data_IF_597060737526
#
_entry.id   IF_597060737526
#
_cell.length_a   1.000
_cell.length_b   1.000
_cell.length_c   1.000
_cell.angle_alpha   90.00
_cell.angle_beta   90.00
_cell.angle_gamma   90.00
#
_symmetry.space_group_name_H-M   'P 1'
#
loop_
_entity.id
_entity.type
_entity.pdbx_description
1 polymer ?
#
# COMPACT_ATOMS: atom_id res chain seq x y z
N UNK A 1 7.63 -65.00 -53.16
CA UNK A 1 8.77 -64.41 -52.08
C UNK A 1 7.91 -63.19 -51.87
N UNK A 2 7.25 -62.77 -50.76
CA UNK A 2 6.05 -62.18 -50.58
C UNK A 2 6.69 -60.76 -49.04
N UNK A 3 7.19 -59.87 -49.48
CA UNK A 3 7.70 -59.01 -48.59
C UNK A 3 6.38 -58.10 -48.20
N UNK A 4 6.16 -58.24 -46.89
CA UNK A 4 5.14 -57.64 -46.51
C UNK A 4 6.18 -56.30 -45.27
N UNK A 5 5.01 -54.70 -46.27
CA UNK A 5 5.46 -53.50 -45.90
C UNK A 5 4.70 -53.61 -44.40
N UNK A 6 5.51 -52.99 -43.06
CA UNK A 6 4.78 -52.88 -42.15
C UNK A 6 4.91 -51.30 -41.96
N UNK A 7 3.62 -50.36 -42.13
CA UNK A 7 3.73 -49.32 -41.75
C UNK A 7 3.93 -48.94 -40.14
N UNK A 8 4.47 -48.41 -39.98
CA UNK A 8 5.05 -47.91 -38.13
C UNK A 8 4.14 -46.91 -38.48
N UNK A 9 3.08 -46.36 -37.72
CA UNK A 9 2.21 -45.27 -37.69
C UNK A 9 2.99 -44.65 -36.45
N UNK A 10 3.70 -43.12 -36.73
CA UNK A 10 4.28 -42.70 -35.63
C UNK A 10 3.36 -41.62 -35.27
N UNK A 11 1.84 -42.15 -34.16
CA UNK A 11 1.57 -40.95 -33.29
C UNK A 11 2.31 -39.99 -32.42
N UNK A 12 2.82 -39.22 -32.92
CA UNK A 12 3.21 -37.73 -32.58
C UNK A 12 2.49 -37.09 -31.28
N UNK A 13 2.02 -37.96 -29.99
CA UNK A 13 1.52 -37.20 -28.78
C UNK A 13 2.13 -35.84 -28.28
N UNK A 14 1.57 -34.56 -29.24
CA UNK A 14 2.14 -33.20 -29.04
C UNK A 14 1.31 -32.82 -27.60
N UNK A 15 2.28 -33.42 -26.36
CA UNK A 15 1.88 -32.22 -25.04
C UNK A 15 1.91 -31.53 -24.96
N UNK A 16 0.35 -30.71 -25.23
CA UNK A 16 0.14 -29.32 -25.41
C UNK A 16 0.68 -29.00 -23.83
N UNK A 17 1.85 -28.21 -24.09
CA UNK A 17 2.40 -26.92 -22.73
C UNK A 17 0.96 -26.60 -22.38
N UNK A 18 -0.15 -26.27 -22.04
CA UNK A 18 -0.53 -25.29 -21.57
C UNK A 18 -0.54 -24.74 -20.43
N UNK A 19 0.40 -23.48 -21.41
CA UNK A 19 1.27 -22.56 -19.94
C UNK A 19 -0.48 -21.60 -19.72
N UNK A 20 -0.37 -21.29 -19.08
CA UNK A 20 -1.30 -21.04 -17.92
C UNK A 20 -1.02 -19.18 -18.09
N UNK A 21 -1.33 -18.55 -19.06
CA UNK A 21 -1.28 -16.91 -19.11
C UNK A 21 -2.09 -16.77 -18.25
N UNK A 22 -1.53 -16.07 -17.07
CA UNK A 22 -1.84 -15.17 -16.03
C UNK A 22 -2.03 -14.19 -16.51
N UNK A 23 -3.58 -13.71 -16.98
CA UNK A 23 -4.03 -12.67 -17.32
C UNK A 23 -3.84 -11.29 -16.73
N UNK A 24 -2.49 -10.95 -16.48
CA UNK A 24 -2.17 -9.51 -16.20
C UNK A 24 -3.28 -8.39 -16.21
N UNK A 25 -3.32 -7.86 -15.14
CA UNK A 25 -4.36 -6.49 -15.19
C UNK A 25 -3.48 -5.47 -15.64
N UNK A 26 -3.93 -4.47 -16.82
CA UNK A 26 -3.43 -3.28 -17.45
C UNK A 26 -4.21 -2.32 -17.20
N UNK A 27 -4.32 -1.33 -16.31
CA UNK A 27 -5.15 -0.12 -15.90
C UNK A 27 -4.69 1.48 -16.80
N UNK A 28 -4.99 2.11 -17.65
CA UNK A 28 -4.80 3.21 -17.56
C UNK A 28 -5.58 4.61 -16.74
N UNK A 29 -5.69 4.69 -15.76
CA UNK A 29 -6.75 5.61 -15.50
C UNK A 29 -6.40 7.22 -15.60
N UNK A 30 -8.13 7.63 -15.60
CA UNK A 30 -7.98 8.72 -16.33
C UNK A 30 -7.54 9.83 -15.46
N UNK A 31 -6.46 10.81 -15.95
CA UNK A 31 -6.46 12.07 -15.10
C UNK A 31 -7.38 13.11 -15.04
N UNK A 32 -7.49 13.60 -13.98
CA UNK A 32 -8.36 14.61 -13.36
C UNK A 32 -7.28 16.08 -13.08
N UNK A 33 -8.56 16.57 -12.26
CA UNK A 33 -8.01 17.96 -11.97
C UNK A 33 -7.76 17.70 -10.68
N UNK A 34 -6.40 17.79 -9.32
CA UNK A 34 -6.15 18.11 -8.71
C UNK A 34 -7.89 18.12 -7.53
N UNK A 35 -8.96 19.01 -7.78
CA UNK A 35 -9.33 19.01 -6.32
C UNK A 35 -10.55 18.57 -7.14
N UNK A 36 -10.64 17.69 -7.73
CA UNK A 36 -12.05 17.19 -8.22
C UNK A 36 -12.67 16.04 -7.44
N UNK A 37 -11.87 15.16 -6.51
CA UNK A 37 -11.88 14.52 -5.50
C UNK A 37 -12.02 14.81 -4.06
N UNK A 38 -13.51 14.92 -3.37
CA UNK A 38 -13.42 15.16 -2.06
C UNK A 38 -13.34 13.76 -1.01
N UNK A 39 -11.88 13.65 -0.92
CA UNK A 39 -11.92 13.14 0.72
C UNK A 39 -12.96 13.05 1.53
N UNK A 40 -14.47 12.72 1.69
CA UNK A 40 -15.31 12.48 2.53
C UNK A 40 -15.40 11.24 3.19
N UNK A 41 -14.84 10.21 2.49
CA UNK A 41 -15.36 8.41 2.66
C UNK A 41 -16.88 8.11 2.15
N UNK A 42 -17.01 8.85 0.78
CA UNK A 42 -17.87 8.18 0.00
C UNK A 42 -17.92 8.38 -1.46
N UNK A 43 -17.42 6.87 -1.74
CA UNK A 43 -17.63 6.86 -3.32
C UNK A 43 -18.95 6.90 -4.09
N UNK A 44 -18.66 8.52 -4.32
CA UNK A 44 -19.77 8.76 -4.79
C UNK A 44 -19.79 8.51 -6.93
N UNK A 45 -20.93 8.60 -7.21
CA UNK A 45 -20.68 8.15 -8.89
C UNK A 45 -20.45 9.04 -9.51
N UNK A 46 -20.97 10.15 -9.23
CA UNK A 46 -20.14 11.56 -10.23
C UNK A 46 -18.90 11.90 -9.65
N UNK A 47 -18.13 11.87 -8.97
CA UNK A 47 -16.73 11.94 -8.47
C UNK A 47 -16.05 10.87 -9.73
N UNK A 48 -16.49 9.91 -8.77
CA UNK A 48 -15.40 8.60 -9.30
C UNK A 48 -15.94 7.82 -10.95
N UNK A 49 -16.90 8.33 -11.78
CA UNK A 49 -17.11 8.30 -13.06
C UNK A 49 -16.37 7.67 -14.48
N UNK A 50 -15.40 8.40 -13.87
CA UNK A 50 -14.21 8.04 -14.59
C UNK A 50 -12.81 7.38 -14.50
N UNK A 51 -13.04 6.80 -13.25
CA UNK A 51 -12.37 5.66 -12.41
C UNK A 51 -11.86 4.52 -13.07
N UNK A 52 -10.64 4.07 -13.47
CA UNK A 52 -10.57 3.04 -13.47
C UNK A 52 -10.90 1.76 -12.14
N UNK A 53 -11.72 1.11 -12.83
CA UNK A 53 -12.00 0.45 -12.21
C UNK A 53 -11.46 -1.34 -11.62
N UNK A 54 -10.83 -1.55 -10.86
CA UNK A 54 -10.79 -3.11 -10.60
C UNK A 54 -11.29 -4.00 -9.16
N UNK A 55 -11.46 -5.25 -9.70
CA UNK A 55 -12.14 -5.78 -8.67
C UNK A 55 -10.98 -6.63 -7.74
N UNK A 56 -11.59 -7.07 -6.25
CA UNK A 56 -10.85 -7.64 -5.52
C UNK A 56 -11.06 -9.20 -6.22
N UNK A 57 -10.74 -10.01 -7.12
CA UNK A 57 -11.11 -11.17 -7.63
C UNK A 57 -10.95 -12.49 -7.27
N UNK A 58 -9.98 -12.34 -6.01
CA UNK A 58 -9.72 -13.52 -5.55
C UNK A 58 -9.63 -13.43 -3.84
N UNK A 59 -10.10 -14.53 -3.38
CA UNK A 59 -9.95 -14.97 -1.64
C UNK A 59 -9.13 -15.58 -1.70
N UNK A 60 -7.58 -15.11 -1.01
CA UNK A 60 -5.81 -15.24 -0.45
C UNK A 60 -6.24 -16.15 0.53
N UNK A 61 -6.69 -15.79 1.66
CA UNK A 61 -6.73 -16.77 2.55
C UNK A 61 -8.70 -16.43 3.41
N UNK A 62 -8.64 -17.78 3.81
CA UNK A 62 -7.86 -18.99 4.15
C UNK A 62 -8.17 -20.21 2.54
N UNK A 63 -8.92 -19.18 1.63
CA UNK A 63 -8.51 -19.85 0.35
C UNK A 63 -7.42 -19.61 -0.24
N UNK A 64 -7.73 -20.19 -1.59
CA UNK A 64 -6.25 -20.28 -2.75
C UNK A 64 -6.61 -19.68 -3.96
N UNK A 65 -6.77 -18.31 -4.04
CA UNK A 65 -7.36 -18.00 -5.24
C UNK A 65 -8.65 -18.77 -5.66
N UNK A 66 -9.57 -18.52 -4.84
CA UNK A 66 -10.68 -18.98 -4.84
C UNK A 66 -11.82 -17.70 -4.89
N UNK A 67 -13.08 -17.74 -5.67
CA UNK A 67 -13.55 -16.56 -5.78
C UNK A 67 -14.34 -15.99 -4.37
N UNK A 68 -14.11 -14.46 -4.30
CA UNK A 68 -14.58 -14.35 -2.73
C UNK A 68 -15.65 -13.90 -2.67
N UNK A 69 -16.03 -14.72 -1.30
CA UNK A 69 -17.88 -14.40 -0.93
C UNK A 69 -18.09 -12.66 -0.69
N UNK A 70 -17.53 -11.74 -0.68
CA UNK A 70 -17.44 -10.61 -0.54
C UNK A 70 -16.93 -9.64 -1.50
N UNK A 71 -17.80 -8.59 -2.62
CA UNK A 71 -17.53 -7.89 -3.13
C UNK A 71 -16.27 -7.20 -2.82
N UNK A 72 -15.64 -6.53 -3.64
CA UNK A 72 -14.74 -5.33 -3.27
C UNK A 72 -14.21 -4.46 -4.47
N UNK A 73 -14.78 -3.51 -4.77
CA UNK A 73 -14.67 -2.42 -6.26
C UNK A 73 -13.50 -1.50 -5.69
N UNK A 74 -12.75 -1.15 -6.18
CA UNK A 74 -11.29 -0.28 -6.30
C UNK A 74 -11.55 0.70 -7.77
N UNK A 75 -11.46 2.17 -7.20
CA UNK A 75 -11.47 3.15 -8.33
C UNK A 75 -10.40 3.55 -8.31
N UNK A 76 -9.47 4.01 -9.13
CA UNK A 76 -8.64 4.44 -9.38
C UNK A 76 -8.66 5.80 -10.64
N UNK A 77 -8.07 6.92 -10.08
CA UNK A 77 -8.07 8.38 -10.92
C UNK A 77 -6.93 8.99 -10.45
N UNK A 78 -6.13 9.84 -11.06
CA UNK A 78 -5.15 10.96 -10.84
C UNK A 78 -4.63 11.65 -11.21
N UNK A 79 -4.12 12.56 -10.74
CA UNK A 79 -4.02 14.43 -11.13
C UNK A 79 -2.42 14.20 -11.34
N UNK A 80 -1.97 15.66 -11.84
CA UNK A 80 -0.60 15.77 -11.70
C UNK A 80 0.43 16.06 -10.75
N UNK A 81 -0.46 15.77 -9.63
CA UNK A 81 0.53 15.98 -8.31
C UNK A 81 -0.09 14.09 -7.46
N UNK A 82 -1.20 14.10 -7.73
CA UNK A 82 -2.00 12.36 -6.67
C UNK A 82 -2.33 11.51 -7.59
N UNK A 83 -2.00 10.25 -6.68
CA UNK A 83 -2.74 9.32 -7.17
C UNK A 83 -4.24 9.32 -5.89
N UNK A 84 -5.33 8.86 -6.79
CA UNK A 84 -6.52 8.77 -6.22
C UNK A 84 -7.01 7.41 -5.92
N UNK A 85 -7.44 6.59 -4.82
CA UNK A 85 -7.44 5.27 -4.80
C UNK A 85 -8.75 5.06 -3.91
N UNK A 86 -10.10 4.79 -4.57
CA UNK A 86 -11.36 4.83 -3.47
C UNK A 86 -11.87 2.89 -3.44
N UNK A 87 -11.47 2.77 -2.39
CA UNK A 87 -12.12 1.16 -2.06
C UNK A 87 -13.78 1.14 -1.15
N UNK A 88 -14.28 0.13 -2.60
CA UNK A 88 -16.30 -0.08 -2.13
C UNK A 88 -15.72 -1.47 -1.40
N UNK A 89 -15.93 -1.18 -0.33
CA UNK A 89 -15.56 -3.08 0.61
C UNK A 89 -17.19 -3.55 1.13
N UNK A 90 -18.02 -4.13 -0.49
CA UNK A 90 -19.29 -4.64 0.40
C UNK A 90 -19.40 -5.96 1.66
N UNK A 91 -19.87 -5.41 2.67
CA UNK A 91 -20.56 -6.06 3.58
C UNK A 91 -21.69 -5.84 4.52
N UNK A 92 -21.82 -6.61 5.60
CA UNK A 92 -22.81 -6.08 6.48
C UNK A 92 -22.16 -5.29 7.14
N UNK A 93 -23.00 -4.01 7.43
CA UNK A 93 -22.04 -2.92 7.74
C UNK A 93 -22.02 -3.01 9.64
N UNK A 94 -22.72 -4.15 9.94
CA UNK A 94 -22.54 -4.10 11.49
C UNK A 94 -21.60 -5.45 11.94
N UNK A 95 -21.23 -6.26 10.79
CA UNK A 95 -20.00 -6.94 11.08
C UNK A 95 -18.61 -5.86 10.66
N UNK A 96 -18.50 -5.17 10.20
CA UNK A 96 -17.05 -4.10 9.73
C UNK A 96 -16.84 -3.94 11.30
N UNK A 97 -15.39 -4.17 11.49
CA UNK A 97 -14.46 -4.23 12.77
C UNK A 97 -13.39 -2.73 12.26
N UNK A 98 -13.65 -2.08 13.00
CA UNK A 98 -12.93 -0.75 13.00
C UNK A 98 -12.68 -0.21 14.34
N UNK A 99 -11.56 0.43 14.43
CA UNK A 99 -10.97 1.33 16.26
C UNK A 99 -10.91 2.56 15.23
N UNK A 100 -10.65 4.01 15.91
CA UNK A 100 -9.83 4.68 15.82
C UNK A 100 -8.41 4.22 16.68
N UNK A 101 -7.59 4.85 15.71
CA UNK A 101 -6.15 4.36 15.96
C UNK A 101 -4.85 5.30 15.53
N UNK A 102 -4.00 5.49 16.42
CA UNK A 102 -3.11 5.83 16.15
C UNK A 102 -1.99 4.90 14.94
N UNK A 103 -1.10 6.19 14.26
CA UNK A 103 -0.94 5.82 12.76
C UNK A 103 0.44 4.55 13.43
N UNK A 104 0.19 3.35 12.58
CA UNK A 104 1.15 2.49 12.47
C UNK A 104 0.84 1.96 13.58
N UNK A 105 -0.43 1.98 14.28
CA UNK A 105 -0.67 0.84 15.54
C UNK A 105 -1.22 -0.67 14.75
N UNK A 106 0.20 -1.29 15.30
CA UNK A 106 -0.39 -3.03 15.03
C UNK A 106 -1.46 -3.89 15.69
N UNK A 107 -2.19 -3.14 16.30
CA UNK A 107 -3.13 -3.59 16.61
C UNK A 107 -4.38 -3.47 15.59
N UNK A 108 -4.67 -2.64 14.54
CA UNK A 108 -5.16 -2.33 13.51
C UNK A 108 -5.15 -4.06 12.73
N UNK A 109 -3.87 -3.94 12.63
CA UNK A 109 -3.84 -5.88 11.76
C UNK A 109 -4.06 -6.71 12.42
N UNK A 110 -4.20 -6.97 13.64
CA UNK A 110 -4.86 -7.80 14.58
C UNK A 110 -6.17 -8.10 14.63
N UNK A 111 -7.08 -6.66 15.01
CA UNK A 111 -8.44 -6.45 15.24
C UNK A 111 -9.40 -5.74 14.38
N UNK A 112 -8.65 -4.96 13.57
CA UNK A 112 -9.80 -4.37 12.79
C UNK A 112 -9.73 -4.82 10.75
N UNK A 113 -11.05 -4.25 10.24
CA UNK A 113 -10.82 -5.07 8.85
C UNK A 113 -9.94 -3.17 8.08
N UNK A 114 -9.33 -4.17 7.24
CA UNK A 114 -8.31 -3.11 6.60
C UNK A 114 -8.31 -3.06 4.74
N UNK A 115 -7.90 -2.19 4.01
CA UNK A 115 -7.46 -2.34 2.88
C UNK A 115 -5.92 -1.68 2.77
N UNK A 116 -5.52 -2.05 1.46
CA UNK A 116 -3.91 -2.34 0.94
C UNK A 116 -4.08 -1.68 -0.25
N UNK A 117 -3.04 -0.65 -0.67
CA UNK A 117 -2.46 -0.15 -1.84
C UNK A 117 -1.52 -0.21 -1.86
N UNK A 118 -0.66 -1.72 -2.59
CA UNK A 118 0.38 -2.12 -2.55
C UNK A 118 1.05 -1.79 -3.97
N UNK A 119 2.11 -1.14 -3.76
CA UNK A 119 2.67 -0.61 -5.61
C UNK A 119 3.75 -0.52 -5.26
N UNK A 120 4.46 -1.28 -6.61
CA UNK A 120 6.40 -1.33 -6.65
C UNK A 120 6.08 0.02 -7.74
N UNK A 121 6.84 0.98 -7.72
CA UNK A 121 6.90 2.23 -8.28
C UNK A 121 8.10 2.42 -9.31
N UNK A 122 9.17 1.50 -9.33
CA UNK A 122 10.14 1.28 -10.40
C UNK A 122 9.35 -0.08 -11.25
N UNK A 123 8.65 -0.84 -10.60
CA UNK A 123 8.29 -2.07 -11.62
C UNK A 123 9.45 -3.24 -11.73
N UNK A 124 10.52 -3.15 -11.11
CA UNK A 124 11.32 -4.06 -10.96
C UNK A 124 11.31 -4.78 -9.90
N UNK A 125 10.16 -5.06 -9.15
CA UNK A 125 10.03 -6.36 -8.10
C UNK A 125 11.17 -6.68 -6.77
N UNK A 126 11.50 -5.11 -6.49
CA UNK A 126 12.58 -4.94 -5.63
C UNK A 126 11.60 -4.82 -4.12
N UNK A 127 10.82 -3.76 -4.62
CA UNK A 127 10.51 -3.33 -3.22
C UNK A 127 9.38 -2.75 -3.62
N UNK A 128 8.17 -3.20 -2.65
CA UNK A 128 6.73 -2.41 -2.44
C UNK A 128 6.52 -1.29 -1.65
N UNK A 129 5.63 -0.11 -1.90
CA UNK A 129 5.37 0.23 -1.18
C UNK A 129 3.99 -0.15 -0.54
N UNK A 130 3.67 -0.10 0.85
CA UNK A 130 1.98 -0.47 1.58
C UNK A 130 1.58 0.68 1.80
N UNK A 131 0.49 1.11 2.06
CA UNK A 131 -0.39 2.32 2.07
C UNK A 131 -1.81 1.29 2.84
N UNK A 132 -1.99 1.23 4.35
CA UNK A 132 -2.93 0.99 4.78
C UNK A 132 -4.10 1.53 5.32
N UNK A 133 -5.23 1.71 5.66
CA UNK A 133 -6.11 2.38 6.15
C UNK A 133 -7.66 1.05 6.74
N UNK A 134 -7.86 1.53 7.71
CA UNK A 134 -8.96 0.79 7.90
C UNK A 134 -10.21 1.83 8.19
N UNK A 135 -11.60 1.09 8.53
CA UNK A 135 -12.64 1.89 7.79
C UNK A 135 -13.20 3.05 8.64
N UNK A 136 -12.10 3.40 9.41
CA UNK A 136 -12.24 4.95 9.92
C UNK A 136 -10.93 5.85 9.71
N UNK A 137 -10.44 5.23 8.16
CA UNK A 137 -8.93 5.83 7.93
C UNK A 137 -8.15 6.32 8.70
N UNK A 138 -7.94 5.07 9.79
CA UNK A 138 -6.74 5.13 10.79
C UNK A 138 -5.66 4.48 9.73
N UNK A 139 -4.35 4.97 9.77
CA UNK A 139 -2.93 4.44 8.79
C UNK A 139 -2.71 3.87 9.52
N UNK A 140 -1.40 3.12 7.90
CA UNK A 140 -0.24 2.22 8.11
C UNK A 140 0.27 2.23 7.04
N UNK A 141 1.71 2.21 6.81
CA UNK A 141 2.45 1.93 6.23
C UNK A 141 3.78 1.34 6.21
N UNK A 142 4.21 1.15 5.21
CA UNK A 142 5.35 0.16 5.26
C UNK A 142 6.23 0.01 3.97
N UNK A 143 7.61 0.09 3.70
CA UNK A 143 8.19 -0.53 3.19
C UNK A 143 8.35 -2.05 3.26
N UNK A 144 8.48 -2.72 1.91
CA UNK A 144 8.63 -4.26 1.68
C UNK A 144 9.56 -4.38 0.67
N UNK A 145 10.50 -5.39 1.12
CA UNK A 145 11.26 -6.12 0.57
C UNK A 145 11.65 -7.30 0.34
N UNK A 146 12.30 -8.44 -0.64
CA UNK A 146 12.42 -9.93 -1.06
C UNK A 146 13.02 -10.48 0.48
N UNK A 147 13.17 -10.25 1.54
CA UNK A 147 13.82 -10.83 2.52
C UNK A 147 13.18 -12.08 2.75
N UNK A 148 13.93 -13.07 3.51
CA UNK A 148 13.62 -14.26 3.80
C UNK A 148 12.49 -14.81 5.25
N UNK A 149 12.96 -13.96 6.02
CA UNK A 149 11.41 -13.59 7.11
C UNK A 149 10.74 -12.41 6.84
N UNK A 150 9.28 -13.02 7.04
CA UNK A 150 7.89 -12.40 6.64
C UNK A 150 8.26 -11.34 7.49
N UNK A 151 8.76 -11.32 8.76
CA UNK A 151 8.95 -9.84 9.76
C UNK A 151 9.91 -9.00 9.16
N UNK A 152 10.95 -9.60 8.94
CA UNK A 152 12.01 -8.99 8.36
C UNK A 152 11.60 -7.98 6.82
N UNK A 153 10.78 -8.29 5.86
CA UNK A 153 10.43 -8.27 4.57
C UNK A 153 9.64 -7.07 5.30
N UNK A 154 9.29 -6.44 6.25
CA UNK A 154 8.36 -4.87 6.00
C UNK A 154 9.78 -4.43 6.99
N UNK A 155 9.30 -3.04 6.20
CA UNK A 155 9.98 -1.80 6.88
C UNK A 155 9.35 -0.84 7.65
N UNK A 156 8.47 -0.90 8.61
CA UNK A 156 7.64 -0.14 9.28
C UNK A 156 7.81 1.15 9.76
N UNK A 157 9.12 1.23 9.94
CA UNK A 157 9.52 3.10 10.13
C UNK A 157 10.26 3.83 8.93
N UNK A 158 9.51 3.11 7.75
CA UNK A 158 9.82 3.91 6.32
C UNK A 158 8.58 4.53 5.96
N UNK A 159 8.42 5.59 6.58
CA UNK A 159 7.04 6.57 6.28
C UNK A 159 6.75 7.13 5.15
N UNK A 160 5.59 7.11 4.47
CA UNK A 160 4.80 7.55 3.48
C UNK A 160 3.83 8.31 3.82
N UNK A 161 3.97 10.01 3.51
CA UNK A 161 2.56 10.84 3.82
C UNK A 161 2.05 10.18 2.76
N UNK A 162 0.49 10.29 3.02
CA UNK A 162 -0.65 10.21 2.46
C UNK A 162 -1.84 10.71 3.21
N UNK A 163 -2.94 11.10 3.06
CA UNK A 163 -4.32 11.30 3.32
C UNK A 163 -5.40 9.95 3.25
N UNK A 164 -6.06 9.67 4.00
CA UNK A 164 -7.44 8.53 3.61
C UNK A 164 -8.18 8.82 4.74
N UNK A 165 -9.69 8.98 4.10
CA UNK A 165 -10.86 9.19 4.86
C UNK A 165 -11.39 7.67 4.46
N UNK A 166 -12.24 7.39 5.67
CA UNK A 166 -13.23 5.99 5.50
C UNK A 166 -13.89 6.11 6.26
N UNK A 167 -15.30 5.57 6.28
CA UNK A 167 -16.59 5.95 6.34
C UNK A 167 -17.74 4.12 6.52
N UNK A 168 -17.85 3.79 7.08
CA UNK A 168 -18.73 2.94 7.48
C UNK A 168 -20.02 3.42 6.78
N UNK A 169 -20.61 3.05 5.53
CA UNK A 169 -22.20 2.77 4.76
C UNK A 169 -22.81 1.63 5.22
N UNK A 170 -24.27 1.93 4.58
CA UNK A 170 -25.23 0.83 5.10
C UNK A 170 -24.93 -0.61 4.52
N UNK A 171 -24.07 -0.64 3.46
CA UNK A 171 -23.79 -2.25 2.78
C UNK A 171 -22.73 -2.16 2.67
N UNK A 172 -21.53 -1.84 3.92
CA UNK A 172 -20.44 -1.78 4.09
C UNK A 172 -19.46 -0.77 4.29
N UNK A 173 -18.18 -0.44 4.04
CA UNK A 173 -17.67 0.80 3.84
C UNK A 173 -16.48 0.89 2.82
N UNK A 174 -16.24 2.60 2.63
CA UNK A 174 -15.58 2.95 1.69
C UNK A 174 -14.66 3.23 2.61
N UNK A 175 -13.20 3.84 1.89
CA UNK A 175 -11.91 4.07 1.87
C UNK A 175 -11.44 4.60 1.11
N UNK A 176 -11.01 6.11 0.99
CA UNK A 176 -10.48 6.77 -0.26
C UNK A 176 -8.95 7.48 0.39
N UNK A 177 -8.31 7.20 -0.81
CA UNK A 177 -6.52 7.43 -0.37
C UNK A 177 -6.44 8.83 -1.70
N UNK A 178 -5.49 9.70 -1.18
CA UNK A 178 -5.22 10.54 -1.66
C UNK A 178 -3.29 10.31 -1.24
N UNK A 179 -2.90 9.96 -2.40
CA UNK A 179 -1.28 9.53 -2.16
C UNK A 179 -0.35 10.40 -3.07
N UNK A 180 0.30 11.63 -2.53
CA UNK A 180 1.14 12.42 -3.30
C UNK A 180 1.98 12.36 -4.34
N UNK A 181 2.18 12.21 -5.26
CA UNK A 181 3.75 11.50 -6.00
C UNK A 181 4.78 11.86 -5.75
N UNK A 182 4.77 13.12 -4.89
CA UNK A 182 5.99 13.78 -4.46
C UNK A 182 6.46 12.65 -3.34
N UNK A 183 6.01 12.05 -2.60
CA UNK A 183 6.24 11.26 -1.46
C UNK A 183 6.34 9.37 -1.59
N UNK A 184 6.36 9.41 -2.57
CA UNK A 184 6.63 8.36 -3.34
C UNK A 184 8.00 8.20 -4.35
N UNK A 185 9.10 7.47 -4.31
CA UNK A 185 9.98 7.16 -5.07
C UNK A 185 9.82 6.89 -6.24
N UNK A 186 9.92 7.07 -7.22
CA UNK A 186 10.01 6.44 -8.86
C UNK A 186 10.70 6.81 -9.97
N UNK A 187 11.02 6.57 -11.18
CA UNK A 187 11.88 6.72 -11.88
C UNK A 187 11.63 8.31 -12.43
N UNK A 188 12.56 9.13 -12.74
CA UNK A 188 12.71 10.38 -13.20
C UNK A 188 12.27 10.63 -14.82
N UNK A 189 11.17 10.60 -15.21
CA UNK A 189 10.21 9.88 -16.21
C UNK A 189 8.52 10.53 -16.25
N UNK A 190 8.16 11.50 -16.83
CA UNK A 190 6.54 11.83 -16.86
C UNK A 190 5.88 10.70 -17.04
N UNK A 191 5.77 9.95 -17.69
CA UNK A 191 5.32 8.63 -17.89
C UNK A 191 5.67 7.55 -17.20
N UNK A 192 4.90 7.02 -16.52
CA UNK A 192 5.48 5.98 -15.61
C UNK A 192 4.58 4.63 -15.58
N UNK A 193 5.11 3.54 -15.20
CA UNK A 193 4.52 2.34 -15.55
C UNK A 193 5.11 2.07 -13.98
N UNK A 194 4.05 1.37 -13.16
CA UNK A 194 4.31 1.06 -12.22
C UNK A 194 3.41 -0.59 -11.86
N UNK A 195 3.61 -1.27 -11.27
CA UNK A 195 3.27 -2.60 -10.82
C UNK A 195 2.30 -2.34 -9.40
N UNK A 196 1.18 -2.86 -9.08
CA UNK A 196 0.37 -3.32 -8.42
C UNK A 196 -0.40 -4.16 -7.32
N UNK A 197 -1.19 -3.92 -6.25
CA UNK A 197 -1.96 -4.84 -6.03
C UNK A 197 -2.50 -4.36 -4.61
N UNK A 198 -4.16 -4.47 -5.08
CA UNK A 198 -4.45 -4.25 -4.32
C UNK A 198 -5.32 -5.45 -3.13
N UNK A 199 -5.48 -5.37 -1.68
CA UNK A 199 -5.80 -6.11 -0.86
C UNK A 199 -7.58 -5.69 0.55
N UNK A 200 -8.21 -6.38 0.31
CA UNK A 200 -8.67 -6.13 1.58
C UNK A 200 -8.58 -7.18 2.99
N UNK A 201 -8.32 -7.01 4.04
CA UNK A 201 -8.72 -7.82 5.28
C UNK A 201 -10.17 -7.93 5.50
N UNK A 202 -10.79 -8.91 6.17
CA UNK A 202 -11.94 -8.85 6.81
C UNK A 202 -11.97 -9.80 7.65
N UNK A 203 -12.98 -10.53 8.30
CA UNK A 203 -13.28 -11.46 9.51
C UNK A 203 -14.71 -12.10 8.82
N UNK A 204 -14.57 -13.62 8.75
CA UNK A 204 -15.96 -14.48 8.91
C UNK A 204 -15.84 -15.49 10.15
N UNK A 205 -16.98 -15.23 10.24
CA UNK A 205 -16.82 -16.37 11.80
C UNK A 205 -15.95 -16.27 13.10
N UNK A 206 -15.42 -15.09 13.00
CA UNK A 206 -14.29 -14.57 13.80
C UNK A 206 -12.80 -15.22 13.25
N UNK A 207 -12.85 -15.97 12.26
CA UNK A 207 -11.31 -15.77 10.95
C UNK A 207 -11.14 -15.11 10.12
N UNK A 208 -9.92 -14.60 10.18
CA UNK A 208 -9.49 -13.75 9.31
C UNK A 208 -9.70 -14.45 7.79
N UNK A 209 -9.87 -13.58 6.50
CA UNK A 209 -9.90 -13.90 5.21
C UNK A 209 -9.25 -12.26 4.83
N UNK A 210 -9.16 -12.65 4.10
CA UNK A 210 -7.98 -11.68 2.93
C UNK A 210 -8.46 -11.58 1.14
N UNK A 211 -8.81 -10.85 0.84
CA UNK A 211 -8.95 -10.91 -0.50
C UNK A 211 -7.64 -10.14 -1.64
N UNK A 212 -7.88 -10.19 -2.43
CA UNK A 212 -6.81 -9.53 -3.56
C UNK A 212 -6.86 -9.35 -4.90
N UNK A 213 -6.28 -8.72 -5.34
CA UNK A 213 -6.80 -7.94 -6.99
C UNK A 213 -6.38 -8.96 -8.04
N UNK A 214 -5.38 -9.61 -7.64
CA UNK A 214 -4.45 -10.74 -8.88
C UNK A 214 -3.69 -11.77 -7.84
N UNK A 215 -3.95 -13.06 -9.08
CA UNK A 215 -3.49 -14.37 -8.30
C UNK A 215 -2.81 -14.47 -7.78
N UNK A 216 -2.55 -15.42 -6.64
CA UNK A 216 -0.68 -15.31 -5.69
C UNK A 216 -0.58 -16.78 -5.71
N UNK A 217 0.73 -17.13 -6.29
CA UNK A 217 1.51 -18.79 -5.95
C UNK A 217 1.97 -18.30 -4.61
N UNK A 218 1.81 -19.24 -3.71
CA UNK A 218 2.33 -20.11 -2.79
C UNK A 218 3.41 -20.90 -3.05
N UNK A 219 3.84 -21.19 -4.35
CA UNK A 219 5.14 -21.72 -4.49
C UNK A 219 6.01 -21.18 -4.96
N UNK A 220 6.25 -19.71 -4.98
CA UNK A 220 7.16 -18.36 -5.61
C UNK A 220 7.51 -17.60 -3.84
N UNK A 221 8.06 -18.35 -3.69
CA UNK A 221 8.93 -17.52 -2.02
C UNK A 221 9.13 -16.03 -2.25
N UNK A 222 9.02 -15.47 -3.54
CA UNK A 222 9.18 -13.71 -3.46
C UNK A 222 7.82 -13.11 -4.01
N UNK A 223 7.74 -12.63 -2.31
CA UNK A 223 6.31 -11.72 -2.35
C UNK A 223 6.00 -10.78 -3.24
N UNK A 224 7.01 -9.63 -3.75
CA UNK A 224 7.58 -7.88 -3.82
C UNK A 224 7.20 -9.04 -5.22
N UNK A 225 7.67 -10.24 -5.98
CA UNK A 225 7.37 -10.37 -7.07
C UNK A 225 6.30 -10.75 -7.95
N UNK A 226 5.21 -10.77 -6.73
CA UNK A 226 3.83 -11.44 -7.02
C UNK A 226 3.09 -10.17 -7.45
N UNK A 227 3.44 -8.81 -7.07
CA UNK A 227 2.81 -7.44 -7.19
C UNK A 227 2.62 -7.53 -8.69
N UNK A 228 2.10 -7.80 -9.60
CA UNK A 228 1.83 -7.91 -11.40
C UNK A 228 1.03 -7.09 -11.86
N UNK A 229 0.07 -6.87 -11.55
CA UNK A 229 -0.64 -5.96 -12.50
C UNK A 229 -0.08 -4.25 -12.52
N UNK A 230 -0.56 -3.72 -13.94
CA UNK A 230 0.27 -2.82 -14.08
C UNK A 230 -0.46 -1.65 -14.09
N UNK A 231 -0.20 -0.51 -14.04
CA UNK A 231 -1.19 1.00 -13.90
C UNK A 231 0.01 1.70 -14.35
N UNK A 232 -0.38 2.72 -15.28
CA UNK A 232 0.32 3.45 -16.38
C UNK A 232 -0.58 4.82 -16.11
N UNK A 233 0.48 5.67 -15.54
CA UNK A 233 0.40 7.05 -15.60
C UNK A 233 0.98 8.04 -16.73
N UNK A 234 0.62 8.78 -17.24
CA UNK A 234 0.98 9.94 -18.01
C UNK A 234 0.95 11.46 -17.78
N UNK A 235 1.76 12.25 -18.33
CA UNK A 235 2.15 13.34 -17.96
C UNK A 235 2.23 13.98 -16.52
N UNK A 236 3.01 12.88 -15.22
CA UNK A 236 2.99 13.63 -14.09
C UNK A 236 3.77 14.25 -13.88
N UNK A 237 3.57 15.20 -12.84
CA UNK A 237 4.50 16.09 -12.50
C UNK A 237 5.32 15.91 -11.35
N UNK A 238 6.71 16.14 -11.69
CA UNK A 238 7.98 14.85 -10.65
C UNK A 238 8.19 16.81 -10.10
N UNK A 239 7.70 16.35 -9.07
CA UNK A 239 8.06 18.04 -8.09
C UNK A 239 9.54 17.20 -7.11
N UNK A 240 10.23 18.35 -7.00
CA UNK A 240 10.95 18.04 -5.59
C UNK A 240 11.10 18.64 -4.51
N UNK A 241 11.44 17.54 -3.47
CA UNK A 241 11.19 17.87 -2.07
C UNK A 241 11.89 18.63 -1.47
N UNK A 242 11.60 19.71 -0.94
CA UNK A 242 12.27 20.30 0.09
C UNK A 242 11.52 20.71 1.66
N UNK A 243 12.77 19.99 2.61
CA UNK A 243 11.96 20.13 4.27
C UNK A 243 13.08 21.27 4.51
N UNK A 244 12.13 21.79 5.12
CA UNK A 244 13.20 22.35 6.67
C UNK A 244 12.24 21.72 7.74
N UNK A 245 13.37 21.32 8.78
CA UNK A 245 12.74 20.66 9.76
C UNK A 245 12.96 21.33 11.73
N UNK A 246 12.73 22.76 11.21
CA UNK A 246 13.30 23.43 12.94
C UNK A 246 12.70 22.46 13.97
N UNK A 247 13.91 22.26 15.24
CA UNK A 247 13.11 22.09 16.51
C UNK A 247 13.53 22.39 17.67
N UNK A 248 12.88 22.39 18.58
CA UNK A 248 13.24 22.63 20.03
C UNK A 248 12.86 21.97 20.66
N UNK A 249 13.83 21.36 21.66
CA UNK A 249 13.63 20.59 23.06
C UNK A 249 14.16 21.41 24.18
N UNK A 250 13.36 21.11 25.12
CA UNK A 250 13.47 21.44 26.88
C UNK A 250 13.34 20.16 27.39
N UNK A 251 14.14 20.30 27.93
CA UNK A 251 14.27 18.92 28.90
C UNK A 251 14.73 19.31 30.97
N UNK A 252 13.70 18.95 31.72
CA UNK A 252 13.56 19.13 33.32
C UNK A 252 13.78 18.05 33.83
N UNK A 253 15.20 18.15 34.60
CA UNK A 253 15.60 16.50 35.00
C UNK A 253 15.14 16.80 36.74
N UNK A 254 14.23 15.64 37.37
CA UNK A 254 14.11 15.81 38.53
C UNK A 254 15.12 14.83 39.50
N UNK A 255 15.70 14.69 40.31
CA UNK A 255 16.46 13.61 40.88
C UNK A 255 15.71 13.43 42.54
N UNK A 256 15.36 12.78 42.65
CA UNK A 256 14.87 12.66 44.61
C UNK A 256 16.33 11.45 45.02
N UNK A 257 16.90 12.78 45.91
CA UNK A 257 18.34 12.16 46.63
C UNK A 257 17.72 11.04 47.68
N UNK A 258 16.93 11.00 48.28
CA UNK A 258 16.20 10.28 48.75
C UNK A 258 15.04 9.38 48.89
N UNK A 259 14.78 8.22 49.67
CA UNK A 259 13.61 7.50 49.22
C UNK A 259 11.96 8.26 49.55
N UNK A 260 12.44 9.37 50.62
CA UNK A 260 11.48 10.25 51.28
C UNK A 260 11.63 11.80 50.64
N UNK A 261 12.61 12.05 50.30
CA UNK A 261 12.49 13.74 50.11
C UNK A 261 12.35 13.95 48.87
N UNK A 262 11.83 15.01 48.86
CA UNK A 262 11.53 16.06 47.73
C UNK A 262 12.03 15.92 46.21
N UNK A 263 11.52 15.96 45.29
CA UNK A 263 12.26 15.81 44.00
C UNK A 263 12.84 17.25 44.01
N UNK A 264 13.75 17.30 43.24
CA UNK A 264 14.28 18.64 42.77
C UNK A 264 14.80 18.54 41.30
N UNK A 265 14.53 19.59 40.98
CA UNK A 265 14.81 20.10 39.59
C UNK A 265 16.16 20.78 39.54
N UNK A 266 16.31 20.11 38.48
CA UNK A 266 17.68 20.85 37.40
C UNK A 266 16.95 22.02 36.98
N UNK A 267 18.00 23.37 36.63
CA UNK A 267 17.62 23.88 35.53
C UNK A 267 17.02 23.43 33.80
N UNK A 268 16.74 23.90 33.89
CA UNK A 268 15.67 23.84 32.28
C UNK A 268 16.59 24.24 31.15
N UNK A 269 17.00 22.03 30.72
CA UNK A 269 17.94 22.83 29.70
C UNK A 269 17.44 22.88 28.28
N UNK A 270 17.66 24.13 27.04
CA UNK A 270 16.91 23.77 26.29
C UNK A 270 17.99 23.81 25.05
N UNK A 271 17.38 23.15 24.26
CA UNK A 271 18.37 23.26 22.71
C UNK A 271 17.29 23.18 21.40
N UNK A 272 18.68 23.51 20.45
CA UNK A 272 17.88 23.99 19.05
C UNK A 272 18.65 23.41 18.07
N UNK A 273 17.58 22.59 17.28
CA UNK A 273 18.41 22.03 16.06
C UNK A 273 17.79 22.09 14.90
N UNK A 274 18.30 22.00 13.63
CA UNK A 274 17.73 22.27 12.09
C UNK A 274 18.04 20.84 11.48
N UNK A 275 16.83 20.52 11.37
CA UNK A 275 17.24 19.39 9.80
C UNK A 275 16.76 20.25 8.38
N UNK A 276 17.42 19.49 7.25
CA UNK A 276 16.76 20.21 5.58
C UNK A 276 17.36 18.73 4.79
N UNK A 277 16.51 18.44 4.07
CA UNK A 277 16.04 17.38 3.56
C UNK A 277 15.76 18.28 2.27
N UNK A 278 16.72 17.80 1.03
CA UNK A 278 16.49 18.39 -0.58
C UNK A 278 16.54 17.23 -1.47
N UNK A 279 15.65 16.98 -2.42
CA UNK A 279 15.71 16.04 -3.32
C UNK A 279 16.50 16.25 -4.28
N UNK A 280 17.57 16.06 -4.65
CA UNK A 280 18.46 16.47 -5.66
C UNK A 280 18.46 15.68 -7.31
N UNK A 281 17.65 14.85 -6.94
CA UNK A 281 16.69 14.29 -7.79
C UNK A 281 15.71 13.15 -7.11
N UNK A 282 14.54 12.17 -8.27
CA UNK A 282 13.96 11.44 -7.43
C UNK A 282 14.93 10.13 -6.54
N UNK A 283 15.77 9.74 -7.06
CA UNK A 283 16.56 8.43 -6.58
C UNK A 283 17.54 9.25 -5.67
N UNK A 284 17.75 10.73 -5.47
CA UNK A 284 19.17 10.98 -4.24
C UNK A 284 18.27 11.83 -3.67
N UNK A 285 18.77 11.54 -2.19
CA UNK A 285 17.87 12.64 -1.29
C UNK A 285 19.40 13.17 -0.75
N UNK A 286 19.77 14.50 -0.41
CA UNK A 286 20.33 15.44 0.21
C UNK A 286 19.65 15.75 1.72
N UNK A 287 20.14 15.00 3.08
CA UNK A 287 20.12 14.99 4.29
C UNK A 287 21.29 16.00 5.03
N UNK A 288 20.47 17.07 5.43
CA UNK A 288 21.69 17.95 6.57
C UNK A 288 21.04 18.06 8.16
N UNK A 289 21.87 17.66 9.06
CA UNK A 289 20.91 17.53 10.20
C UNK A 289 22.01 18.82 11.12
N UNK A 290 21.71 19.68 11.70
CA UNK A 290 22.44 20.57 12.70
C UNK A 290 21.68 20.32 14.17
N UNK A 291 22.84 20.30 14.81
CA UNK A 291 22.54 19.82 16.52
C UNK A 291 21.30 18.48 16.81
N UNK A 292 21.56 17.22 16.11
CA UNK A 292 20.04 16.32 15.73
C UNK A 292 19.87 15.86 17.77
N UNK A 293 18.55 15.91 18.22
CA UNK A 293 18.31 15.59 19.22
C UNK A 293 18.17 13.91 19.07
N UNK A 294 19.41 13.53 20.07
CA UNK A 294 19.29 12.18 20.42
C UNK A 294 18.92 11.86 21.71
N UNK A 295 17.88 12.42 22.45
CA UNK A 295 17.45 12.25 23.86
C UNK A 295 16.19 10.92 23.59
#
# INVERSE_FOLDING_TARGET
>A
MKIKFIYFFLTSLTLGCFSFIHSQKIIEPKKINDNQINLDGIINKEEWKNASKVSLDYEFKPGYNTPPDKKTDVYVVYSDKNLYVGFYAYDDSLNVRASIRQRDDMNMFINDDWVNVKLDTYGDSRNNYNLVSNPFGSQADARQTDAIDEFESYDINYNIEFETVGKIVNDGYNVEFKIPFKNLPFTNKKNQEWKFRFFRRTYRDGNEVEFISSKYDRNNSCDVCQTTDIIIFKDIEIEKRFELLPYVSANLIGEKPEKNSKIIYNNLKTDFGLGLNIDLNKNTLFEITYNPDFS
#
